data_IF_469772221838
#
_entry.id   IF_469772221838
#
_cell.length_a   1.000
_cell.length_b   1.000
_cell.length_c   1.000
_cell.angle_alpha   90.00
_cell.angle_beta   90.00
_cell.angle_gamma   90.00
#
_symmetry.space_group_name_H-M   'P 1'
#
loop_
_entity.id
_entity.type
_entity.pdbx_description
1 polymer ?
#
# COMPACT_ATOMS: atom_id res chain seq x y z
N UNK A 1 2.28 -3.14 -15.33
CA UNK A 1 2.04 -1.80 -14.69
C UNK A 1 -0.02 -1.70 -14.54
N UNK A 2 -0.16 -1.95 -13.48
CA UNK A 2 -1.82 -2.30 -12.98
C UNK A 2 -2.23 -0.32 -13.38
N UNK A 3 -2.85 -0.88 -14.59
CA UNK A 3 -3.25 0.69 -15.07
C UNK A 3 -5.46 0.66 -14.83
N UNK A 4 -5.93 1.04 -14.19
CA UNK A 4 -7.26 0.65 -13.65
C UNK A 4 -7.69 2.04 -14.82
N UNK A 5 -8.40 1.96 -15.52
CA UNK A 5 -9.04 2.95 -16.49
C UNK A 5 -8.06 4.31 -16.39
N UNK A 6 -8.05 5.55 -15.58
CA UNK A 6 -7.01 6.41 -15.64
C UNK A 6 -6.46 6.57 -14.54
N UNK A 7 -6.14 5.61 -13.89
CA UNK A 7 -5.60 5.54 -12.49
C UNK A 7 -4.49 4.66 -12.65
N UNK A 8 -3.19 4.75 -12.19
CA UNK A 8 -2.08 3.70 -12.38
C UNK A 8 -1.56 3.89 -10.69
N UNK A 9 -1.20 2.60 -10.70
CA UNK A 9 -0.16 2.37 -9.27
C UNK A 9 0.89 1.98 -9.46
N UNK A 10 2.31 2.00 -9.02
CA UNK A 10 2.85 1.47 -9.13
C UNK A 10 4.24 1.51 -8.21
N UNK A 11 4.72 0.11 -7.52
CA UNK A 11 5.87 -0.18 -6.34
C UNK A 11 6.72 0.06 -6.47
N UNK A 12 8.06 1.21 -5.47
CA UNK A 12 9.10 1.04 -6.65
C UNK A 12 9.83 0.46 -4.84
N UNK A 13 11.23 -0.07 -4.83
CA UNK A 13 11.34 -1.15 -4.12
C UNK A 13 12.87 -0.61 -4.01
N UNK A 14 13.57 0.24 -2.68
CA UNK A 14 14.72 0.66 -2.78
C UNK A 14 14.98 2.02 -4.06
N UNK A 15 13.66 2.87 -4.06
CA UNK A 15 13.81 3.73 -5.07
C UNK A 15 14.19 3.41 -6.82
N UNK A 16 13.79 2.31 -6.91
CA UNK A 16 13.53 1.81 -8.50
C UNK A 16 12.66 1.14 -9.01
N UNK A 17 11.72 1.57 -9.62
CA UNK A 17 10.65 0.64 -10.31
C UNK A 17 10.44 -0.70 -10.10
N UNK A 18 10.07 -1.20 -9.36
CA UNK A 18 9.35 -2.95 -9.09
C UNK A 18 9.29 -3.27 -10.67
N UNK A 19 9.69 -4.42 -11.07
CA UNK A 19 9.41 -5.38 -12.03
C UNK A 19 7.82 -6.08 -11.60
N UNK A 20 6.85 -5.88 -12.16
CA UNK A 20 5.57 -6.68 -12.31
C UNK A 20 5.28 -7.67 -13.22
N UNK A 21 4.83 -9.05 -12.46
CA UNK A 21 4.48 -9.87 -13.11
C UNK A 21 2.68 -10.22 -13.06
N UNK A 22 2.91 -11.41 -14.25
CA UNK A 22 1.30 -11.07 -14.39
C UNK A 22 1.21 -12.69 -13.81
N UNK A 23 0.23 -13.17 -13.39
CA UNK A 23 -0.40 -14.46 -12.75
C UNK A 23 -0.42 -15.37 -14.30
N UNK A 24 0.41 -16.02 -14.57
CA UNK A 24 0.19 -16.83 -15.96
C UNK A 24 -1.08 -18.10 -16.10
N UNK A 25 -1.35 -18.28 -14.69
CA UNK A 25 -2.28 -19.37 -14.01
C UNK A 25 -3.71 -18.98 -14.36
N UNK A 26 -3.94 -17.62 -14.84
CA UNK A 26 -5.29 -17.32 -14.95
C UNK A 26 -6.22 -17.84 -16.35
N UNK A 27 -5.68 -19.00 -16.83
CA UNK A 27 -6.42 -19.22 -18.20
C UNK A 27 -8.18 -19.56 -17.95
N UNK A 28 -8.30 -18.07 -19.01
CA UNK A 28 -9.46 -17.64 -19.73
C UNK A 28 -10.26 -17.43 -19.09
N UNK A 29 -10.64 -15.96 -17.99
CA UNK A 29 -11.72 -15.21 -17.48
C UNK A 29 -11.97 -13.73 -17.64
N UNK A 30 -12.04 -13.46 -19.02
CA UNK A 30 -12.55 -12.47 -19.54
C UNK A 30 -13.75 -11.61 -18.84
N UNK A 31 -14.06 -11.84 -17.46
CA UNK A 31 -15.44 -10.88 -16.77
C UNK A 31 -15.22 -10.02 -16.95
N UNK A 32 -16.43 -9.50 -17.32
CA UNK A 32 -16.89 -7.94 -18.38
C UNK A 32 -16.75 -7.27 -17.35
N UNK A 33 -16.44 -6.80 -16.11
CA UNK A 33 -16.00 -5.54 -15.25
C UNK A 33 -14.60 -5.40 -14.34
N UNK A 34 -13.73 -5.33 -15.21
CA UNK A 34 -12.42 -5.00 -15.06
C UNK A 34 -12.07 -3.41 -13.82
N UNK A 35 -12.60 -3.82 -12.91
CA UNK A 35 -12.63 -3.04 -11.05
C UNK A 35 -11.07 -3.72 -10.69
N UNK A 36 -10.15 -4.60 -10.76
CA UNK A 36 -9.16 -4.99 -10.28
C UNK A 36 -8.44 -5.87 -11.18
N UNK A 37 -7.24 -5.29 -10.48
CA UNK A 37 -5.98 -5.46 -11.73
C UNK A 37 -4.46 -6.32 -10.50
N UNK A 38 -4.66 -7.71 -10.30
CA UNK A 38 -3.45 -8.13 -10.15
C UNK A 38 -2.11 -8.34 -10.51
N UNK A 39 -0.82 -8.14 -9.94
CA UNK A 39 0.93 -7.95 -9.97
C UNK A 39 1.11 -8.49 -8.94
N UNK A 40 2.73 -9.25 -9.24
CA UNK A 40 3.45 -9.66 -8.60
C UNK A 40 4.97 -9.08 -8.76
N UNK A 41 4.82 -8.54 -7.80
CA UNK A 41 6.62 -7.93 -7.53
C UNK A 41 7.45 -9.06 -6.35
N UNK A 42 8.89 -8.60 -7.08
CA UNK A 42 10.21 -9.31 -6.49
C UNK A 42 10.26 -8.32 -5.30
N UNK A 43 10.15 -9.56 -3.88
CA UNK A 43 10.16 -8.87 -2.44
C UNK A 43 11.60 -8.83 -1.81
N UNK A 44 12.09 -7.69 -1.82
CA UNK A 44 13.69 -7.91 -1.26
C UNK A 44 13.74 -7.68 0.05
N UNK A 45 13.80 -8.30 1.19
CA UNK A 45 14.30 -8.24 2.27
C UNK A 45 15.09 -7.32 2.67
N UNK A 46 14.76 -6.14 3.72
CA UNK A 46 15.11 -5.03 4.69
C UNK A 46 15.13 -3.84 3.61
N UNK A 47 14.82 -4.04 2.17
CA UNK A 47 14.46 -3.12 0.84
C UNK A 47 13.23 -2.01 1.73
N UNK A 48 13.31 -1.10 1.51
CA UNK A 48 11.96 -0.11 1.73
C UNK A 48 11.30 0.07 0.18
N UNK A 49 10.07 0.67 0.57
CA UNK A 49 9.29 0.09 -0.59
C UNK A 49 8.28 1.64 -0.69
N UNK A 50 7.70 2.09 -1.68
CA UNK A 50 6.69 3.09 -1.25
C UNK A 50 5.99 3.09 -2.61
N UNK A 51 4.98 3.65 -3.16
CA UNK A 51 3.73 3.31 -4.17
C UNK A 51 3.83 4.81 -4.85
N UNK A 52 3.63 4.97 -5.51
CA UNK A 52 3.30 6.02 -6.67
C UNK A 52 2.09 5.98 -7.13
N UNK A 53 1.27 7.06 -7.35
CA UNK A 53 -0.17 7.00 -7.99
C UNK A 53 -0.04 7.54 -8.52
N UNK A 54 -0.33 7.62 -9.91
CA UNK A 54 -0.94 8.05 -11.21
C UNK A 54 -2.43 8.35 -11.49
N UNK A 55 -3.04 9.70 -12.31
CA UNK A 55 -4.23 10.43 -12.62
C UNK A 55 -3.78 10.74 -13.61
N UNK A 56 -4.63 10.22 -14.84
CA UNK A 56 -5.10 11.15 -16.12
C UNK A 56 -5.24 12.44 -15.48
N UNK A 57 -4.81 13.52 -16.34
CA UNK A 57 -4.84 14.87 -16.38
C UNK A 57 -6.69 14.65 -17.04
N UNK A 58 -7.62 15.93 -16.78
CA UNK A 58 -9.05 16.24 -17.26
C UNK A 58 -9.87 15.52 -16.41
N UNK A 59 -9.55 14.49 -15.04
CA UNK A 59 -10.68 14.55 -14.44
C UNK A 59 -11.60 15.28 -13.56
N UNK A 60 -12.83 15.77 -13.82
CA UNK A 60 -13.40 16.77 -13.65
C UNK A 60 -14.13 16.45 -12.32
N UNK A 61 -13.30 16.69 -10.91
CA UNK A 61 -13.67 16.82 -9.77
C UNK A 61 -14.07 18.59 -9.50
N UNK A 62 -15.21 18.51 -8.47
CA UNK A 62 -15.53 19.81 -7.99
C UNK A 62 -14.36 19.80 -6.77
N UNK A 63 -14.51 21.08 -6.00
CA UNK A 63 -13.59 21.90 -4.97
C UNK A 63 -13.82 20.79 -3.51
N UNK A 64 -14.86 20.39 -3.46
CA UNK A 64 -15.41 18.79 -1.99
C UNK A 64 -15.33 17.92 -2.71
N UNK A 65 -14.52 17.52 -4.05
CA UNK A 65 -14.77 16.50 -4.48
C UNK A 65 -12.83 15.75 -4.51
N UNK A 66 -12.42 14.68 -3.94
CA UNK A 66 -11.11 14.49 -4.29
C UNK A 66 -11.14 13.05 -5.05
N UNK A 67 -9.76 12.24 -5.41
CA UNK A 67 -9.23 11.08 -5.89
C UNK A 67 -8.56 10.17 -4.79
N UNK A 68 -9.30 9.34 -3.38
CA UNK A 68 -8.40 8.47 -2.65
C UNK A 68 -7.78 7.52 -2.99
N UNK A 69 -6.40 7.25 -2.32
CA UNK A 69 -5.61 6.53 -2.93
C UNK A 69 -5.86 5.44 -1.63
N UNK A 70 -6.75 4.42 -1.42
CA UNK A 70 -6.38 3.60 0.06
C UNK A 70 -5.09 2.40 -0.13
N UNK A 71 -4.37 2.85 1.02
CA UNK A 71 -3.19 1.55 0.61
C UNK A 71 -3.73 0.68 1.98
N UNK A 72 -3.54 -0.42 1.48
CA UNK A 72 -3.67 -1.67 2.86
C UNK A 72 -2.26 -2.51 2.35
N UNK A 73 -1.59 -2.68 3.45
CA UNK A 73 -0.27 -3.69 3.49
C UNK A 73 -0.49 -4.64 4.55
N UNK A 74 -0.19 -5.96 4.35
CA UNK A 74 -0.43 -7.13 4.64
C UNK A 74 -2.20 -7.32 5.85
N UNK A 75 -2.83 -6.64 4.82
CA UNK A 75 -4.36 -6.62 5.20
C UNK A 75 -4.40 -5.07 6.31
N UNK A 76 -3.28 -4.83 7.15
CA UNK A 76 -3.98 -3.17 7.83
C UNK A 76 -3.64 -1.61 6.48
N UNK A 77 -4.89 -1.38 7.34
CA UNK A 77 -5.44 -0.18 5.89
C UNK A 77 -4.37 0.73 6.69
N UNK A 78 -3.65 1.64 5.78
CA UNK A 78 -3.10 2.73 5.65
C UNK A 78 -3.68 3.71 4.88
N UNK A 79 -3.54 4.89 5.51
CA UNK A 79 -4.37 6.19 4.79
C UNK A 79 -3.00 6.74 3.68
N UNK A 80 -3.19 6.08 2.66
CA UNK A 80 -2.44 6.86 1.22
C UNK A 80 -2.59 8.30 0.90
N UNK A 81 -2.67 8.94 -0.15
CA UNK A 81 -2.88 10.07 -0.51
C UNK A 81 -4.26 10.31 -0.83
N UNK A 82 -4.78 11.70 -1.86
CA UNK A 82 -5.73 12.25 -2.11
C UNK A 82 -5.54 12.95 -3.06
N UNK A 83 -6.03 12.92 -3.94
CA UNK A 83 -5.85 14.49 -4.96
C UNK A 83 -7.38 15.34 -5.44
N UNK A 84 -6.96 16.14 -4.95
CA UNK A 84 -8.26 16.77 -4.92
C UNK A 84 -8.35 18.06 -6.21
N UNK A 85 -9.24 18.94 -6.31
CA UNK A 85 -9.60 19.61 -7.83
C UNK A 85 -8.39 20.33 -7.94
N UNK A 86 -7.76 21.00 -7.02
CA UNK A 86 -6.20 22.03 -7.16
C UNK A 86 -5.45 21.19 -7.88
N UNK A 87 -5.06 19.93 -7.47
CA UNK A 87 -3.78 18.98 -7.82
C UNK A 87 -3.73 19.17 -9.29
N UNK A 88 -5.72 18.46 -10.08
CA UNK A 88 -5.62 19.09 -11.72
C UNK A 88 -6.00 20.00 -12.23
N UNK A 89 -5.55 21.48 -11.71
CA UNK A 89 -6.17 22.33 -11.83
C UNK A 89 -4.60 22.92 -13.52
N UNK A 90 -3.56 22.53 -13.16
CA UNK A 90 -2.15 23.28 -13.97
C UNK A 90 -2.47 21.32 -14.79
N UNK A 91 -3.07 20.51 -14.53
CA UNK A 91 -3.28 19.23 -15.27
C UNK A 91 -3.91 19.33 -16.47
N UNK A 92 -3.80 20.47 -17.47
CA UNK A 92 -4.94 20.60 -17.99
C UNK A 92 -5.06 20.48 -19.58
N UNK A 93 -3.87 19.76 -19.62
CA UNK A 93 -3.33 19.34 -21.15
C UNK A 93 -3.23 18.24 -20.98
N UNK A 94 -3.74 17.38 -22.78
CA UNK A 94 -4.05 15.90 -22.68
C UNK A 94 -2.73 15.18 -22.88
N UNK A 95 -2.64 14.45 -21.88
CA UNK A 95 -1.43 13.17 -21.51
C UNK A 95 -0.55 13.97 -20.52
N UNK A 96 -0.95 14.93 -19.44
CA UNK A 96 -0.86 15.04 -18.13
C UNK A 96 -0.77 14.21 -17.43
N UNK A 97 -0.28 13.99 -15.77
CA UNK A 97 -0.88 13.31 -15.11
C UNK A 97 -0.35 13.68 -13.54
N UNK A 98 -1.56 13.56 -12.71
CA UNK A 98 -1.21 14.16 -11.45
C UNK A 98 -0.58 12.99 -10.58
N UNK A 99 0.91 13.05 -10.00
CA UNK A 99 1.41 12.62 -8.94
C UNK A 99 1.16 12.50 -7.43
N UNK A 100 1.11 11.12 -6.78
CA UNK A 100 0.62 11.22 -5.56
C UNK A 100 1.42 10.12 -5.29
N UNK A 101 1.92 10.21 -3.69
CA UNK A 101 3.00 8.97 -3.47
C UNK A 101 2.75 8.28 -1.57
N UNK A 102 2.75 7.38 -1.72
CA UNK A 102 3.21 6.99 -0.21
C UNK A 102 4.17 6.25 0.15
N UNK A 103 4.83 6.48 1.24
CA UNK A 103 6.18 5.59 1.63
C UNK A 103 6.00 5.33 2.96
N UNK A 104 4.97 5.35 3.44
CA UNK A 104 4.89 5.10 5.07
C UNK A 104 3.16 5.60 5.75
N UNK A 105 3.16 5.25 7.01
CA UNK A 105 2.48 5.57 7.69
C UNK A 105 2.72 6.81 8.34
N UNK A 106 2.19 8.03 9.22
CA UNK A 106 2.44 8.94 9.36
C UNK A 106 1.58 8.79 10.93
N UNK A 107 2.38 9.10 12.34
CA UNK A 107 2.01 8.80 13.50
C UNK A 107 2.22 10.02 14.53
N UNK A 108 0.84 10.69 14.88
CA UNK A 108 0.90 11.77 15.61
C UNK A 108 1.65 11.51 16.94
N UNK A 109 2.62 11.93 17.72
CA UNK A 109 2.84 11.66 18.97
C UNK A 109 3.18 12.98 19.14
N UNK A 110 3.16 13.08 21.26
CA UNK A 110 3.40 14.32 21.85
C UNK A 110 4.58 15.26 21.24
N UNK A 111 5.34 14.73 20.43
CA UNK A 111 6.58 15.49 20.00
C UNK A 111 6.46 16.19 18.39
N UNK A 112 5.57 15.31 17.81
CA UNK A 112 5.31 15.92 16.35
C UNK A 112 4.60 14.94 15.45
N UNK A 113 4.72 14.98 14.28
CA UNK A 113 4.39 13.80 13.18
C UNK A 113 5.76 13.40 13.02
N UNK A 114 5.63 11.70 13.17
CA UNK A 114 6.53 10.79 13.14
C UNK A 114 6.02 9.98 11.34
N UNK A 115 6.94 9.92 10.57
CA UNK A 115 6.60 8.80 9.39
C UNK A 115 7.24 7.51 9.66
N UNK A 116 6.86 6.75 9.14
CA UNK A 116 7.08 4.91 9.53
C UNK A 116 7.20 4.80 8.31
N UNK A 117 7.88 4.05 7.79
CA UNK A 117 8.70 4.19 6.32
C UNK A 117 8.41 2.61 6.41
N UNK A 118 7.41 2.43 5.00
CA UNK A 118 7.32 0.49 4.51
C UNK A 118 8.67 -0.16 4.32
N UNK A 119 9.39 -1.32 4.89
CA UNK A 119 10.15 -1.92 4.76
C UNK A 119 9.91 -3.64 4.21
N UNK A 120 10.26 -3.93 4.02
CA UNK A 120 10.32 -6.12 3.41
C UNK A 120 11.15 -6.18 4.98
N UNK A 121 10.59 -7.53 5.26
CA UNK A 121 11.39 -8.11 6.18
C UNK A 121 11.45 -9.56 6.34
N UNK A 122 12.00 -9.95 6.97
CA UNK A 122 12.09 -11.92 6.78
C UNK A 122 10.63 -11.98 7.94
N UNK A 123 10.31 -12.88 7.22
CA UNK A 123 9.17 -13.67 7.97
C UNK A 123 9.96 -15.04 8.88
N UNK A 124 9.73 -14.31 9.82
CA UNK A 124 10.23 -15.74 10.96
C UNK A 124 8.95 -16.88 11.08
N UNK A 125 9.38 -17.95 10.77
CA UNK A 125 8.35 -19.41 10.79
C UNK A 125 8.43 -19.79 12.03
N UNK A 126 7.33 -20.50 12.72
CA UNK A 126 7.36 -21.51 14.52
C UNK A 126 6.80 -22.47 13.92
N UNK A 127 6.69 -23.60 15.21
CA UNK A 127 5.83 -24.32 15.26
C UNK A 127 4.33 -24.07 15.25
N UNK A 128 3.37 -25.18 15.42
CA UNK A 128 2.42 -24.72 16.33
C UNK A 128 2.42 -25.17 17.64
N UNK A 129 2.21 -23.64 19.04
CA UNK A 129 1.87 -24.11 20.18
C UNK A 129 0.32 -24.80 20.54
N UNK A 130 0.36 -25.15 22.14
CA UNK A 130 -1.26 -25.86 22.30
C UNK A 130 -2.38 -24.80 22.19
N UNK A 131 -1.62 -23.53 22.83
CA UNK A 131 -2.68 -22.49 22.48
C UNK A 131 -2.94 -21.53 21.12
N UNK A 132 -2.48 -21.92 20.22
CA UNK A 132 -2.22 -21.54 18.51
C UNK A 132 -4.10 -22.25 17.84
N UNK A 133 -4.76 -21.19 17.99
CA UNK A 133 -6.01 -21.25 17.27
C UNK A 133 -6.27 -20.87 15.62
N UNK A 134 -6.03 -22.04 15.58
CA UNK A 134 -5.92 -22.35 13.42
C UNK A 134 -6.75 -21.50 12.84
N UNK A 135 -8.04 -21.62 13.55
CA UNK A 135 -9.19 -21.07 12.96
C UNK A 135 -8.75 -19.00 12.74
N UNK A 136 -7.96 -18.60 13.67
CA UNK A 136 -7.99 -17.46 14.23
C UNK A 136 -6.83 -16.77 12.71
N UNK A 137 -6.32 -17.76 11.94
CA UNK A 137 -4.90 -17.70 11.46
C UNK A 137 -4.88 -17.27 10.09
N UNK A 138 -6.35 -17.45 9.11
CA UNK A 138 -7.08 -16.86 8.41
C UNK A 138 -6.76 -15.56 8.82
N UNK A 139 -7.88 -15.17 9.62
CA UNK A 139 -8.33 -13.79 9.37
C UNK A 139 -6.74 -12.72 10.07
N UNK A 140 -6.24 -13.08 10.69
CA UNK A 140 -4.74 -12.68 10.91
C UNK A 140 -3.53 -12.52 9.87
N UNK A 141 -3.18 -13.64 8.96
CA UNK A 141 -2.69 -13.58 8.14
C UNK A 141 -2.76 -14.27 6.79
N UNK A 142 -4.67 -14.10 6.74
CA UNK A 142 -4.15 -14.32 5.32
C UNK A 142 -4.20 -13.08 4.36
N UNK A 143 -3.59 -12.16 4.42
CA UNK A 143 -3.34 -10.73 3.95
C UNK A 143 -2.01 -10.64 3.54
N UNK A 144 -1.08 -11.51 5.09
CA UNK A 144 0.13 -11.12 4.18
C UNK A 144 0.83 -11.42 3.53
N UNK A 145 1.85 -10.24 2.60
CA UNK A 145 2.45 -10.34 1.60
C UNK A 145 1.71 -9.75 0.26
N UNK A 146 0.15 -9.15 0.93
CA UNK A 146 -0.25 -8.17 -0.46
C UNK A 146 -0.32 -7.05 0.15
N UNK A 147 0.03 -6.29 -1.55
CA UNK A 147 -0.09 -4.86 -1.15
C UNK A 147 -1.26 -4.91 -2.11
N UNK A 148 -2.12 -3.95 -1.64
CA UNK A 148 -3.62 -3.55 -2.24
C UNK A 148 -3.62 -1.92 -2.33
N UNK A 149 -4.45 -1.49 -3.37
CA UNK A 149 -4.92 0.15 -3.53
C UNK A 149 -5.99 -0.39 -4.25
N UNK A 150 -7.00 0.74 -3.34
CA UNK A 150 -8.46 0.98 -3.92
C UNK A 150 -8.27 2.51 -3.85
N UNK A 151 -8.69 2.24 -5.04
CA UNK A 151 -8.97 4.13 -5.60
C UNK A 151 -10.66 4.65 -5.48
N UNK A 152 -11.00 5.84 -5.15
CA UNK A 152 -12.17 5.64 -4.67
C UNK A 152 -12.57 7.35 -4.94
N UNK A 153 -13.48 7.82 -5.67
CA UNK A 153 -13.84 9.62 -5.44
C UNK A 153 -14.57 9.51 -4.34
N UNK A 154 -14.14 10.41 -3.14
CA UNK A 154 -14.65 10.75 -2.33
C UNK A 154 -15.14 12.14 -2.42
N UNK A 155 -15.70 12.83 -1.50
CA UNK A 155 -16.71 13.67 -1.31
C UNK A 155 -15.83 14.22 0.13
N UNK A 156 -14.80 15.33 0.18
CA UNK A 156 -14.56 16.42 1.32
C UNK A 156 -15.34 16.44 1.99
N UNK A 157 -15.60 15.42 3.63
CA UNK A 157 -16.38 16.19 4.65
C UNK A 157 -15.10 16.92 5.96
N UNK A 158 -15.18 17.78 6.53
CA UNK A 158 -14.43 18.30 7.92
C UNK A 158 -13.41 17.57 8.25
N UNK A 159 -12.21 18.02 8.53
CA UNK A 159 -11.23 17.06 8.95
C UNK A 159 -12.26 15.75 9.90
N UNK A 160 -11.14 14.64 9.74
CA UNK A 160 -11.43 13.98 10.80
C UNK A 160 -10.33 13.65 11.27
N UNK A 161 -9.99 13.43 12.62
CA UNK A 161 -8.61 13.34 13.85
C UNK A 161 -8.27 12.17 13.25
N UNK A 162 -6.54 12.36 12.94
CA UNK A 162 -5.65 11.12 13.04
C UNK A 162 -5.84 9.97 13.76
N UNK A 163 -5.95 8.68 13.35
CA UNK A 163 -5.79 8.09 14.20
C UNK A 163 -4.51 7.53 14.83
N UNK A 164 -4.87 7.04 16.11
CA UNK A 164 -3.09 7.21 16.88
C UNK A 164 -2.76 5.62 16.13
N UNK A 165 -1.96 5.69 15.89
CA UNK A 165 -1.22 4.33 15.39
C UNK A 165 -0.30 3.55 16.66
N UNK A 166 -0.74 2.30 17.50
CA UNK A 166 0.01 1.47 17.69
C UNK A 166 0.73 0.45 16.93
N UNK A 167 2.34 1.02 16.64
CA UNK A 167 3.20 -0.10 16.39
C UNK A 167 2.74 -1.44 16.30
N UNK A 168 2.59 -2.49 15.55
CA UNK A 168 3.13 -3.95 15.53
C UNK A 168 3.85 -4.26 14.95
N UNK A 169 5.18 -4.71 16.09
CA UNK A 169 5.89 -5.53 15.30
C UNK A 169 5.92 -6.50 14.83
N UNK A 170 6.62 -7.17 14.00
CA UNK A 170 6.00 -8.54 13.51
C UNK A 170 6.01 -9.65 14.50
N UNK A 171 5.02 -10.57 14.72
CA UNK A 171 5.19 -11.65 15.39
C UNK A 171 5.53 -12.56 14.33
N UNK A 172 6.13 -13.83 15.22
CA UNK A 172 6.61 -15.22 14.55
C UNK A 172 5.26 -15.90 14.15
N UNK A 173 5.07 -16.00 13.00
CA UNK A 173 4.27 -16.65 12.21
C UNK A 173 4.20 -18.67 12.39
N UNK A 174 3.11 -19.20 12.31
CA UNK A 174 2.70 -20.57 12.62
C UNK A 174 3.28 -20.97 11.19
N UNK A 175 3.91 -21.73 10.90
CA UNK A 175 3.92 -22.34 9.21
C UNK A 175 2.98 -22.67 8.63
N UNK A 176 1.86 -23.54 9.64
CA UNK A 176 0.31 -24.22 8.93
C UNK A 176 -0.40 -22.47 8.40
N UNK A 177 -0.09 -21.58 9.25
CA UNK A 177 -0.71 -20.37 8.64
C UNK A 177 -0.83 -20.13 7.09
N UNK A 178 0.85 -20.02 6.59
CA UNK A 178 1.22 -19.91 5.47
C UNK A 178 1.32 -21.12 4.09
N UNK A 179 0.90 -22.22 4.87
CA UNK A 179 0.66 -23.48 4.11
C UNK A 179 0.01 -23.44 3.06
N UNK A 180 0.63 -23.48 1.58
CA UNK A 180 -0.02 -23.23 0.11
C UNK A 180 0.06 -21.89 -0.32
N UNK A 181 1.09 -21.08 0.43
CA UNK A 181 1.44 -20.05 -0.30
C UNK A 181 3.14 -19.67 -0.13
N UNK A 182 3.66 -19.25 -1.24
CA UNK A 182 4.92 -19.05 -1.07
C UNK A 182 5.60 -17.54 -0.57
N UNK A 183 5.64 -17.59 0.39
CA UNK A 183 5.39 -16.22 1.42
C UNK A 183 7.10 -16.45 2.53
N UNK A 184 7.80 -15.51 2.07
CA UNK A 184 9.37 -15.43 2.64
C UNK A 184 9.53 -14.86 3.37
N UNK A 185 8.81 -13.14 2.66
CA UNK A 185 8.89 -11.74 3.65
C UNK A 185 7.47 -11.48 4.07
N UNK A 186 7.58 -10.31 4.83
CA UNK A 186 5.90 -9.70 5.10
C UNK A 186 6.19 -8.20 5.12
N UNK A 187 5.72 -7.23 5.67
CA UNK A 187 6.03 -5.82 5.57
C UNK A 187 6.17 -5.26 7.06
N UNK A 188 7.18 -4.45 7.35
CA UNK A 188 7.15 -3.51 8.84
C UNK A 188 7.37 -1.81 8.46
N UNK A 189 7.18 -1.18 9.48
CA UNK A 189 6.97 -0.03 9.85
C UNK A 189 8.14 0.47 10.20
N UNK A 190 9.30 1.30 10.18
CA UNK A 190 10.47 1.65 10.40
C UNK A 190 10.28 2.74 10.56
N UNK A 191 10.79 3.46 11.56
CA UNK A 191 10.84 4.89 11.76
C UNK A 191 12.16 5.61 10.83
N UNK A 192 11.62 6.92 10.09
CA UNK A 192 12.69 7.61 9.62
C UNK A 192 13.36 8.38 10.35
N UNK A 193 14.44 7.79 10.22
CA UNK A 193 15.70 8.98 10.75
C UNK A 193 15.91 9.97 9.80
N UNK A 194 15.42 11.83 10.42
CA UNK A 194 15.56 12.52 10.17
C UNK A 194 17.01 12.76 10.24
N UNK A 195 17.67 12.72 8.81
CA UNK A 195 19.41 12.89 8.85
C UNK A 195 19.49 14.56 8.94
N UNK A 196 19.66 14.33 10.47
CA UNK A 196 19.92 16.18 10.71
C UNK A 196 21.72 16.37 9.76
N UNK A 197 21.26 16.77 8.63
CA UNK A 197 22.00 17.45 7.73
C UNK A 197 22.56 18.77 7.95
N UNK A 198 23.01 19.28 9.47
CA UNK A 198 23.40 20.64 8.93
C UNK A 198 24.36 20.91 7.69
N UNK A 199 24.70 21.41 6.65
CA UNK A 199 25.40 22.20 6.13
C UNK A 199 25.05 23.15 5.65
#
# INVERSE_FOLDING_TARGET
MPILDKFEVQVFVAGTRAEEFDDDDEEGGTSRRSQEITKYIEAVSGAFFEFKFFAEANYRITYEQAISFTVFVDGERIIGTYMQGEDFQDATADGTRVEGSCSGRFSMESTGSKLYKFQFADLETRDLELDDDVSSFKEKYGDLGTLKVEVWRITLLDAWPARDYTRKDLETVPEKALKGRPLDVATRSVQAVLSTGFR
#
